data_IF_484720715693
#
_entry.id   IF_484720715693
#
_cell.length_a   1.000
_cell.length_b   1.000
_cell.length_c   1.000
_cell.angle_alpha   90.00
_cell.angle_beta   90.00
_cell.angle_gamma   90.00
#
_symmetry.space_group_name_H-M   'P 1'
#
loop_
_entity.id
_entity.type
_entity.pdbx_description
1 polymer ?
#
# COMPACT_ATOMS: atom_id res chain seq x y z
N UNK A 1 -15.36 -16.77 5.53
CA UNK A 1 -15.11 -15.43 6.53
C UNK A 1 -16.78 -14.96 6.17
N UNK A 2 -17.38 -14.66 7.20
CA UNK A 2 -18.93 -14.28 6.95
C UNK A 2 -19.30 -12.75 7.33
N UNK A 3 -19.54 -11.70 6.28
CA UNK A 3 -19.42 -10.34 6.43
C UNK A 3 -19.58 -9.53 5.38
N UNK A 4 -19.94 -8.35 5.24
CA UNK A 4 -20.39 -7.57 3.93
C UNK A 4 -19.36 -6.81 3.37
N UNK A 5 -19.06 -6.44 2.46
CA UNK A 5 -18.56 -5.23 1.84
C UNK A 5 -18.21 -4.32 2.07
N UNK A 6 -17.23 -3.70 2.31
CA UNK A 6 -16.80 -2.11 2.58
C UNK A 6 -17.14 -1.50 1.48
N UNK A 7 -18.12 -0.29 1.40
CA UNK A 7 -18.57 0.75 0.20
C UNK A 7 -17.50 1.40 0.11
N UNK A 8 -17.06 1.96 -1.32
CA UNK A 8 -15.85 2.75 -1.74
C UNK A 8 -16.56 4.63 -0.53
N UNK A 9 -18.10 4.63 -0.63
CA UNK A 9 -18.19 5.92 0.35
C UNK A 9 -17.88 5.50 1.41
N UNK A 10 -17.93 4.66 2.36
CA UNK A 10 -17.59 4.39 3.60
C UNK A 10 -16.07 4.35 4.04
N UNK A 11 -15.22 4.19 3.02
CA UNK A 11 -13.89 3.97 2.95
C UNK A 11 -13.86 5.27 3.29
N UNK A 12 -14.12 6.18 2.96
CA UNK A 12 -13.66 7.86 3.06
C UNK A 12 -13.93 7.94 4.84
N UNK A 13 -14.91 7.55 5.37
CA UNK A 13 -15.07 7.78 6.67
C UNK A 13 -14.10 7.31 7.47
N UNK A 14 -13.60 8.09 8.59
CA UNK A 14 -12.66 8.07 9.66
C UNK A 14 -12.66 7.04 10.53
N UNK A 15 -13.81 6.79 10.74
CA UNK A 15 -13.85 5.57 11.68
C UNK A 15 -13.49 4.16 10.93
N UNK A 16 -13.88 4.35 9.58
CA UNK A 16 -13.35 3.11 8.65
C UNK A 16 -11.99 3.01 8.52
N UNK A 17 -11.46 3.85 8.06
CA UNK A 17 -9.93 4.15 7.45
C UNK A 17 -9.33 3.90 9.15
N UNK A 18 -9.41 4.04 10.08
CA UNK A 18 -9.29 3.65 11.55
C UNK A 18 -9.12 1.95 11.73
N UNK A 19 -10.68 1.45 11.58
CA UNK A 19 -10.70 0.09 11.13
C UNK A 19 -10.00 -0.70 9.88
N UNK A 20 -9.66 -0.37 9.19
CA UNK A 20 -8.39 -0.32 8.28
C UNK A 20 -7.41 -0.64 8.27
N UNK A 21 -6.88 0.11 9.50
CA UNK A 21 -5.40 0.49 9.87
C UNK A 21 -4.85 -0.37 11.11
N UNK A 22 -6.55 -0.36 11.89
CA UNK A 22 -6.10 -2.02 12.50
C UNK A 22 -5.99 -2.85 12.16
N UNK A 23 -6.48 -2.61 11.13
CA UNK A 23 -6.16 -4.45 10.59
C UNK A 23 -4.71 -4.86 9.66
N UNK A 24 -4.19 -3.26 9.06
CA UNK A 24 -3.02 -3.20 8.32
C UNK A 24 -1.94 -3.63 9.53
N UNK A 25 -2.03 -2.97 10.93
CA UNK A 25 -0.74 -3.06 12.01
C UNK A 25 -0.73 -4.46 12.54
N UNK A 26 -2.09 -5.10 12.51
CA UNK A 26 -2.16 -7.07 12.68
C UNK A 26 -0.94 -7.38 11.70
N UNK A 27 -1.34 -6.90 10.39
CA UNK A 27 -0.45 -7.90 9.21
C UNK A 27 0.60 -7.44 9.42
N UNK A 28 1.17 -5.99 9.65
CA UNK A 28 2.81 -5.63 9.73
C UNK A 28 3.43 -5.74 10.81
N UNK A 29 2.85 -6.05 12.02
CA UNK A 29 3.35 -6.72 13.12
C UNK A 29 3.11 -8.54 13.19
N UNK A 30 2.55 -9.10 12.55
CA UNK A 30 2.91 -10.64 11.94
C UNK A 30 3.98 -11.08 11.91
N UNK A 31 3.76 -12.20 12.12
CA UNK A 31 4.90 -13.23 11.40
C UNK A 31 5.63 -12.79 10.20
N UNK A 32 6.70 -13.40 9.85
CA UNK A 32 7.43 -12.78 8.78
C UNK A 32 6.55 -13.49 7.68
N UNK A 33 6.73 -13.84 6.39
CA UNK A 33 5.72 -14.52 5.42
C UNK A 33 7.22 -14.63 4.17
N UNK A 34 7.29 -15.06 3.54
CA UNK A 34 7.46 -15.97 2.53
C UNK A 34 8.11 -14.50 1.01
N UNK A 35 9.13 -14.55 0.89
CA UNK A 35 9.06 -13.27 -0.55
C UNK A 35 9.21 -11.87 -0.15
N UNK A 36 10.00 -11.22 -0.64
CA UNK A 36 10.26 -9.66 -0.58
C UNK A 36 9.23 -9.44 -1.83
N UNK A 37 8.51 -7.96 -1.34
CA UNK A 37 8.14 -7.07 -2.51
C UNK A 37 8.74 -5.71 -2.61
N UNK A 38 9.20 -5.54 -3.82
CA UNK A 38 10.02 -4.48 -4.37
C UNK A 38 9.63 -4.13 -5.44
N UNK A 39 8.60 -2.59 -5.55
CA UNK A 39 7.77 -2.26 -6.25
C UNK A 39 8.65 -1.75 -7.13
N UNK A 40 9.46 -1.07 -7.19
CA UNK A 40 10.69 -0.40 -8.11
C UNK A 40 11.09 -1.97 -9.65
N UNK A 41 11.65 -2.82 -8.55
CA UNK A 41 12.37 -4.15 -9.58
C UNK A 41 11.24 -4.85 -10.11
N UNK A 42 9.71 -4.82 -9.33
CA UNK A 42 8.57 -5.56 -10.01
C UNK A 42 8.26 -4.98 -11.33
N UNK A 43 8.53 -3.34 -11.44
CA UNK A 43 7.63 -2.71 -12.40
C UNK A 43 9.12 -2.76 -13.37
N UNK A 44 10.07 -2.53 -12.93
CA UNK A 44 11.08 -2.73 -14.21
C UNK A 44 11.01 -4.18 -14.81
N UNK A 45 10.53 -5.47 -14.12
CA UNK A 45 10.45 -6.93 -14.42
C UNK A 45 9.54 -6.40 -15.53
N UNK A 46 8.68 -6.25 -15.39
CA UNK A 46 7.14 -6.00 -15.84
C UNK A 46 7.17 -5.11 -17.43
N UNK A 47 8.49 -4.11 -17.30
CA UNK A 47 8.47 -3.25 -18.46
C UNK A 47 9.59 -4.38 -19.14
N UNK A 48 10.38 -5.08 -18.71
CA UNK A 48 11.04 -6.04 -19.64
C UNK A 48 10.42 -6.86 -20.63
N UNK A 49 9.46 -7.57 -19.44
CA UNK A 49 8.69 -8.48 -20.18
C UNK A 49 8.13 -7.81 -21.40
N UNK A 50 7.36 -7.01 -21.23
CA UNK A 50 6.73 -6.14 -21.90
C UNK A 50 7.86 -5.64 -23.54
N UNK A 51 8.69 -5.28 -23.29
CA UNK A 51 9.59 -5.43 -24.42
C UNK A 51 9.75 -6.95 -25.16
N UNK A 52 10.26 -7.70 -24.23
CA UNK A 52 10.49 -8.94 -24.88
C UNK A 52 9.44 -9.64 -26.16
N UNK A 53 8.13 -9.01 -25.27
CA UNK A 53 6.85 -9.32 -26.10
C UNK A 53 6.45 -8.21 -27.45
N UNK A 54 7.41 -7.50 -27.97
CA UNK A 54 6.91 -6.20 -28.41
C UNK A 54 5.93 -5.51 -28.18
N UNK A 55 5.82 -5.56 -27.42
CA UNK A 55 4.79 -4.01 -26.57
C UNK A 55 5.31 -3.11 -26.48
N UNK A 56 4.88 -2.00 -27.36
CA UNK A 56 5.11 -0.78 -27.18
C UNK A 56 5.30 -0.01 -25.54
N UNK A 57 6.13 0.43 -25.21
CA UNK A 57 6.44 1.40 -24.27
C UNK A 57 5.87 2.82 -24.57
N UNK A 58 4.71 3.36 -23.07
CA UNK A 58 4.52 4.03 -23.54
C UNK A 58 5.25 5.90 -23.15
N UNK A 59 5.72 6.68 -24.06
CA UNK A 59 6.65 8.22 -23.61
C UNK A 59 6.63 8.14 -22.16
N UNK A 60 5.54 8.60 -21.55
CA UNK A 60 5.41 8.30 -19.85
C UNK A 60 6.31 7.87 -19.43
N UNK A 61 6.62 6.64 -19.26
CA UNK A 61 7.77 5.61 -18.88
C UNK A 61 9.04 6.10 -18.23
N UNK A 62 9.97 7.08 -19.41
CA UNK A 62 10.93 7.60 -18.76
C UNK A 62 10.98 8.26 -17.56
N UNK A 63 10.26 9.27 -17.73
CA UNK A 63 9.31 10.42 -16.64
C UNK A 63 8.85 10.09 -15.38
N UNK A 64 8.28 8.60 -15.51
CA UNK A 64 7.55 7.60 -14.17
C UNK A 64 8.95 7.65 -13.73
N UNK A 65 9.75 6.44 -14.55
CA UNK A 65 11.14 6.06 -13.93
C UNK A 65 12.04 6.54 -13.23
N UNK A 66 12.13 7.80 -13.65
CA UNK A 66 13.09 8.65 -12.90
C UNK A 66 12.61 9.35 -11.81
N UNK A 67 10.89 9.37 -11.96
CA UNK A 67 10.44 9.56 -10.37
C UNK A 67 10.74 8.58 -9.18
N UNK A 68 10.37 7.50 -9.81
CA UNK A 68 10.31 6.13 -9.22
C UNK A 68 12.08 6.35 -8.39
N UNK A 69 12.74 6.90 -9.47
CA UNK A 69 14.11 6.62 -8.51
C UNK A 69 14.93 7.26 -7.80
N UNK A 70 14.01 8.68 -7.99
CA UNK A 70 13.84 9.52 -6.76
C UNK A 70 13.21 8.69 -5.35
N UNK A 71 12.27 8.36 -5.61
CA UNK A 71 11.60 7.78 -4.18
C UNK A 71 12.55 6.73 -3.78
N UNK A 72 13.07 5.92 -4.57
CA UNK A 72 14.35 4.77 -3.94
C UNK A 72 14.79 5.15 -3.80
N UNK A 73 15.60 6.24 -3.70
CA UNK A 73 16.51 6.83 -3.40
C UNK A 73 16.17 7.28 -2.13
N UNK A 74 15.17 8.21 -1.84
CA UNK A 74 14.76 8.87 -0.67
C UNK A 74 14.70 7.77 0.49
N UNK A 75 13.92 6.53 0.17
CA UNK A 75 13.72 5.19 0.55
C UNK A 75 14.75 4.55 1.57
N UNK A 76 16.50 4.41 0.75
CA UNK A 76 17.42 4.21 1.24
C UNK A 76 18.08 5.47 2.09
N UNK A 77 17.97 6.40 1.98
CA UNK A 77 18.12 7.60 3.04
C UNK A 77 17.57 6.98 4.39
N UNK A 78 16.46 6.95 4.25
CA UNK A 78 16.32 6.59 5.67
C UNK A 78 15.39 5.11 5.81
N UNK A 79 15.75 3.98 6.19
CA UNK A 79 15.33 2.56 5.76
C UNK A 79 14.34 2.58 6.81
N UNK A 80 13.01 1.87 6.36
CA UNK A 80 12.35 1.40 7.81
C UNK A 80 12.49 -0.23 7.08
N UNK A 81 12.17 -0.66 8.83
CA UNK A 81 12.34 -2.05 8.94
C UNK A 81 11.25 -2.65 7.99
N UNK A 82 11.10 -3.84 7.30
CA UNK A 82 10.98 -4.73 6.46
C UNK A 82 9.81 -5.60 7.51
N UNK A 83 8.91 -5.42 6.78
CA UNK A 83 7.47 -5.99 7.82
C UNK A 83 6.35 -6.40 6.39
N UNK A 84 5.45 -7.81 7.13
CA UNK A 84 4.67 -8.24 6.17
C UNK A 84 3.87 -7.33 5.44
N UNK A 85 3.83 -7.47 4.53
CA UNK A 85 2.66 -6.31 3.95
C UNK A 85 1.83 -7.17 2.84
N UNK A 86 0.51 -6.56 2.17
CA UNK A 86 -0.61 -7.15 1.53
C UNK A 86 -0.10 -6.70 -0.06
N UNK A 87 0.06 -5.42 0.07
CA UNK A 87 0.82 -5.02 -0.98
C UNK A 87 -0.66 -4.44 -2.35
N UNK A 88 -1.73 -4.99 -1.93
CA UNK A 88 -2.84 -4.65 -2.93
C UNK A 88 -4.05 -4.60 -2.23
N UNK A 89 -4.32 -3.69 -1.09
CA UNK A 89 -5.18 -2.76 -0.75
C UNK A 89 -6.75 -2.08 -1.77
N UNK A 90 -7.16 -2.98 -2.64
CA UNK A 90 -8.73 -2.97 -3.05
C UNK A 90 -9.66 -2.77 -2.47
N UNK A 91 -10.66 -2.12 -2.13
CA UNK A 91 -11.72 -2.32 -1.62
C UNK A 91 -12.41 -3.74 -1.85
N UNK A 92 -12.69 -3.97 -3.17
CA UNK A 92 -12.97 -5.54 -3.21
C UNK A 92 -12.19 -6.74 -1.89
N UNK A 93 -11.32 -6.62 -1.63
CA UNK A 93 -9.98 -7.12 -0.70
C UNK A 93 -10.63 -7.15 0.48
N UNK A 94 -11.50 -6.17 0.98
CA UNK A 94 -11.84 -5.98 2.21
C UNK A 94 -13.45 -6.28 2.43
N UNK A 95 -13.69 -7.45 3.80
CA UNK A 95 -14.85 -7.50 4.15
C UNK A 95 -15.35 -7.57 5.35
N UNK A 96 -15.61 -6.63 5.78
CA UNK A 96 -16.14 -6.13 7.81
C UNK A 96 -16.79 -7.25 7.60
N UNK A 97 -16.58 -7.93 8.96
CA UNK A 97 -17.20 -9.45 9.74
C UNK A 97 -17.88 -8.78 11.17
N UNK A 98 -18.06 -7.44 10.74
CA UNK A 98 -18.83 -6.98 12.04
C UNK A 98 -17.97 -6.35 13.22
N UNK A 99 -16.74 -6.78 13.90
CA UNK A 99 -15.26 -6.71 14.34
C UNK A 99 -14.16 -5.75 13.47
N UNK A 100 -14.33 -6.53 12.53
CA UNK A 100 -12.80 -5.71 12.33
C UNK A 100 -13.06 -6.36 10.42
N UNK A 101 -11.73 -4.95 9.70
CA UNK A 101 -12.30 -5.12 8.64
C UNK A 101 -10.97 -6.59 8.11
N UNK A 102 -11.95 -7.54 7.72
CA UNK A 102 -10.67 -8.82 7.01
C UNK A 102 -10.35 -8.27 5.49
N UNK A 103 -8.70 -8.84 5.42
CA UNK A 103 -8.72 -8.68 4.13
C UNK A 103 -8.06 -9.98 3.77
N UNK A 104 -8.13 -10.13 2.30
CA UNK A 104 -8.57 -10.97 1.48
C UNK A 104 -7.30 -10.84 0.12
N UNK A 105 -7.15 -12.00 -0.22
CA UNK A 105 -6.42 -11.94 -1.83
C UNK A 105 -4.86 -11.57 -1.55
N UNK A 106 -4.21 -12.54 -1.12
CA UNK A 106 -2.53 -12.14 -0.41
C UNK A 106 -2.01 -12.49 -1.68
N UNK A 107 -1.96 -12.90 -2.63
CA UNK A 107 -1.03 -12.90 -3.95
C UNK A 107 -0.09 -12.14 -4.46
N UNK A 108 -0.05 -10.94 -4.04
CA UNK A 108 1.17 -10.35 -3.83
C UNK A 108 1.52 -9.75 -2.27
N UNK A 109 1.21 -10.90 -1.25
CA UNK A 109 2.14 -10.68 0.21
C UNK A 109 3.26 -10.98 0.12
N UNK A 110 3.87 -10.10 0.17
CA UNK A 110 5.90 -10.40 0.41
C UNK A 110 6.28 -9.51 1.72
N UNK A 111 7.24 -10.01 2.22
CA UNK A 111 7.55 -8.62 3.01
C UNK A 111 8.91 -7.28 2.25
N UNK A 112 7.83 -6.25 2.99
CA UNK A 112 7.99 -5.00 2.56
C UNK A 112 8.27 -3.75 3.45
N UNK A 113 8.08 -2.12 2.89
CA UNK A 113 8.04 -1.45 3.35
C UNK A 113 6.69 -1.18 3.71
N UNK A 114 5.77 -0.90 4.70
CA UNK A 114 4.70 -0.73 5.33
C UNK A 114 4.13 0.40 4.77
N UNK A 115 4.98 1.66 4.58
CA UNK A 115 4.14 2.62 3.69
C UNK A 115 3.90 3.02 2.80
N UNK A 116 4.33 1.41 2.10
CA UNK A 116 4.17 0.86 0.45
C UNK A 116 2.45 0.63 0.17
N UNK A 117 2.40 0.07 1.45
CA UNK A 117 1.22 -0.44 1.91
C UNK A 117 -0.18 0.75 2.38
N UNK A 118 0.04 1.79 2.81
CA UNK A 118 -0.54 2.98 3.24
C UNK A 118 -0.89 3.88 2.01
N UNK A 119 0.23 3.95 1.22
CA UNK A 119 0.04 4.27 0.25
C UNK A 119 -0.75 4.05 -1.37
N UNK A 120 -0.26 2.50 -0.76
CA UNK A 120 -1.40 1.68 -2.19
C UNK A 120 -2.79 1.82 -1.81
N UNK A 121 -3.30 2.13 -0.18
CA UNK A 121 -4.25 2.20 -0.21
C UNK A 121 -4.72 3.40 -0.16
N UNK A 122 -3.78 4.47 -0.19
CA UNK A 122 -5.12 6.02 0.08
C UNK A 122 -4.77 5.99 -2.04
N UNK A 123 -3.85 5.77 -3.04
CA UNK A 123 -4.09 5.95 -4.09
C UNK A 123 -5.44 5.26 -5.05
N UNK A 124 -5.28 3.97 -4.06
CA UNK A 124 -6.48 3.05 -4.42
C UNK A 124 -7.74 3.54 -4.50
N UNK A 125 -7.93 4.65 -3.64
CA UNK A 125 -9.55 4.96 -2.91
C UNK A 125 -9.36 6.41 -2.94
N UNK A 126 -7.82 7.18 -3.61
CA UNK A 126 -8.30 8.15 -4.10
C UNK A 126 -8.27 9.68 -2.88
N UNK A 127 -7.76 9.37 -1.77
CA UNK A 127 -7.92 9.71 -0.55
C UNK A 127 -7.66 11.45 -0.46
N UNK A 128 -7.95 11.93 0.10
CA UNK A 128 -8.19 13.35 0.08
C UNK A 128 -7.27 13.80 1.24
N UNK A 129 -6.19 15.57 1.45
CA UNK A 129 -5.13 14.85 2.22
C UNK A 129 -5.63 15.22 3.85
N UNK A 130 -6.88 15.20 3.74
CA UNK A 130 -6.93 15.33 5.18
C UNK A 130 -7.64 13.57 5.39
N UNK A 131 -8.04 12.94 5.04
CA UNK A 131 -8.02 11.17 5.07
C UNK A 131 -6.81 10.94 4.98
N UNK A 132 -5.77 11.01 4.45
CA UNK A 132 -4.24 10.84 4.52
C UNK A 132 -3.50 11.08 5.74
N UNK A 133 -4.28 12.35 6.46
CA UNK A 133 -3.76 12.57 7.51
C UNK A 133 -4.14 12.01 8.69
N UNK A 134 -5.20 11.54 8.79
CA UNK A 134 -6.46 10.59 9.13
C UNK A 134 -5.45 8.70 9.42
N UNK A 135 -5.26 8.71 8.25
CA UNK A 135 -4.57 7.14 7.81
C UNK A 135 -2.75 7.08 8.28
N UNK A 136 -2.28 8.68 8.08
CA UNK A 136 -0.91 8.34 9.33
C UNK A 136 -1.48 8.24 10.96
N UNK A 137 -2.52 9.14 11.30
CA UNK A 137 -2.66 9.58 12.53
C UNK A 137 -2.62 8.13 13.37
N UNK A 138 -4.27 7.45 12.08
CA UNK A 138 -4.01 6.48 13.23
C UNK A 138 -2.91 5.20 13.01
N UNK A 139 -2.31 5.22 12.44
CA UNK A 139 -1.37 4.15 11.76
C UNK A 139 -0.06 4.50 12.50
N UNK A 140 0.57 5.47 12.77
CA UNK A 140 1.83 6.14 14.11
C UNK A 140 1.32 6.24 15.08
N UNK A 141 0.20 6.53 15.29
CA UNK A 141 -0.65 7.35 16.43
C UNK A 141 0.06 9.34 17.14
N UNK A 142 1.04 9.36 16.25
CA UNK A 142 1.20 11.17 16.09
C UNK A 142 1.73 11.04 15.01
N UNK A 143 1.33 11.74 13.88
CA UNK A 143 1.96 12.53 13.27
C UNK A 143 3.52 13.41 13.33
N UNK A 144 4.19 13.04 12.89
CA UNK A 144 5.26 14.25 13.14
C UNK A 144 5.39 14.87 11.90
N UNK A 145 5.53 15.89 11.55
CA UNK A 145 5.99 16.79 10.22
C UNK A 145 6.97 16.45 9.27
N UNK A 146 8.20 15.52 10.26
CA UNK A 146 9.09 14.70 8.74
C UNK A 146 8.35 13.62 8.19
N UNK A 147 6.96 12.98 7.76
CA UNK A 147 6.38 12.08 7.52
C UNK A 147 5.57 12.49 6.49
N UNK A 148 4.97 13.72 6.39
CA UNK A 148 4.52 14.36 5.86
C UNK A 148 4.70 14.81 4.48
N UNK A 149 6.06 15.05 4.49
CA UNK A 149 7.27 15.55 3.70
C UNK A 149 7.77 15.04 2.54
#
# INVERSE_FOLDING_TARGET
IVGDAVSLEQVHERPTIERVVDSLRRIHEGPAIPGLFVPFRIVEAYRALAVSHGVPIPAAWDRAHEASRRIERAFLEAPMELRPCHNDLLNANFIDDGQRIRIVDWEYAGMGDPFFDLGNFSVNHELSPEEDRWLIEAYDGEVRAPRLA
#
